data_IF_811012179760
#
_entry.id   IF_811012179760
#
_cell.length_a   1.000
_cell.length_b   1.000
_cell.length_c   1.000
_cell.angle_alpha   90.00
_cell.angle_beta   90.00
_cell.angle_gamma   90.00
#
_symmetry.space_group_name_H-M   'P 1'
#
loop_
_entity.id
_entity.type
_entity.pdbx_description
1 polymer ?
#
# COMPACT_ATOMS: atom_id res chain seq x y z
N UNK A 1 94.03 -58.26 15.91
CA UNK A 1 93.95 -56.54 15.62
C UNK A 1 93.24 -56.36 14.28
N UNK A 2 93.41 -56.33 13.05
CA UNK A 2 92.33 -56.11 12.56
C UNK A 2 90.84 -56.03 11.90
N UNK A 3 90.53 -57.24 12.40
CA UNK A 3 88.94 -58.22 12.52
C UNK A 3 87.95 -57.28 13.48
N UNK A 4 88.44 -56.59 14.54
CA UNK A 4 87.32 -56.25 15.53
C UNK A 4 87.13 -54.52 15.44
N UNK A 5 88.21 -54.22 14.65
CA UNK A 5 87.35 -52.74 13.88
C UNK A 5 85.88 -52.55 13.52
N UNK A 6 86.06 -53.83 12.33
CA UNK A 6 84.93 -53.80 11.51
C UNK A 6 83.81 -54.24 12.19
N UNK A 7 83.63 -54.63 13.09
CA UNK A 7 82.30 -54.88 13.87
C UNK A 7 81.81 -53.52 14.45
N UNK A 8 82.61 -53.04 15.39
CA UNK A 8 82.78 -51.98 16.23
C UNK A 8 81.97 -50.85 15.41
N UNK A 9 82.29 -50.50 14.34
CA UNK A 9 81.79 -49.45 12.79
C UNK A 9 80.56 -50.20 12.63
N UNK A 10 80.29 -51.24 12.29
CA UNK A 10 78.92 -51.49 11.81
C UNK A 10 77.94 -51.66 12.71
N UNK A 11 78.29 -52.10 14.22
CA UNK A 11 77.04 -51.68 15.51
C UNK A 11 76.90 -50.19 15.54
N UNK A 12 77.93 -49.19 16.11
CA UNK A 12 78.06 -47.68 15.74
C UNK A 12 76.84 -47.41 14.66
N UNK A 13 76.92 -47.57 13.36
CA UNK A 13 76.39 -47.30 12.20
C UNK A 13 74.54 -47.63 12.21
N UNK A 14 74.68 -49.10 12.57
CA UNK A 14 73.36 -49.55 13.00
C UNK A 14 72.29 -48.81 14.28
N UNK A 15 73.34 -48.55 15.32
CA UNK A 15 72.80 -47.68 16.50
C UNK A 15 72.16 -46.20 16.38
N UNK A 16 72.84 -45.68 15.56
CA UNK A 16 73.10 -44.40 14.81
C UNK A 16 71.62 -44.41 13.74
N UNK A 17 71.42 -45.20 13.49
CA UNK A 17 69.72 -45.92 12.31
C UNK A 17 69.02 -46.01 13.36
N UNK A 18 69.22 -46.66 13.94
CA UNK A 18 67.84 -47.16 15.26
C UNK A 18 67.73 -45.79 16.00
N UNK A 19 68.58 -44.44 16.34
CA UNK A 19 68.66 -43.61 17.05
C UNK A 19 67.44 -42.39 16.18
N UNK A 20 68.26 -42.42 14.97
CA UNK A 20 67.54 -41.70 13.76
C UNK A 20 66.22 -41.93 13.35
N UNK A 21 65.72 -43.33 13.06
CA UNK A 21 64.35 -43.99 12.94
C UNK A 21 63.32 -43.40 14.07
N UNK A 22 64.16 -44.01 15.58
CA UNK A 22 63.34 -43.78 16.96
C UNK A 22 62.61 -42.29 16.85
N UNK A 23 63.64 -40.90 16.67
CA UNK A 23 63.61 -39.45 16.47
C UNK A 23 62.72 -39.27 15.12
N UNK A 24 62.37 -39.83 14.14
CA UNK A 24 61.80 -39.78 13.33
C UNK A 24 60.27 -40.15 13.90
N UNK A 25 59.95 -41.07 14.52
CA UNK A 25 58.66 -42.00 14.94
C UNK A 25 58.49 -40.73 16.26
N UNK A 26 58.72 -40.75 17.27
CA UNK A 26 58.78 -39.60 17.86
C UNK A 26 58.31 -38.08 17.66
N UNK A 27 58.49 -37.25 16.58
CA UNK A 27 58.32 -36.39 15.31
C UNK A 27 57.02 -36.92 14.76
N UNK A 28 56.77 -37.42 14.33
CA UNK A 28 55.42 -38.06 13.84
C UNK A 28 53.87 -38.31 14.83
N UNK A 29 54.57 -38.65 15.61
CA UNK A 29 53.80 -38.47 17.17
C UNK A 29 52.84 -37.57 17.82
N UNK A 30 54.31 -36.76 17.78
CA UNK A 30 54.10 -35.90 18.36
C UNK A 30 53.20 -34.78 17.11
N UNK A 31 53.42 -34.66 15.72
CA UNK A 31 53.03 -34.09 15.12
C UNK A 31 51.25 -34.51 14.49
N UNK A 32 51.48 -35.81 15.05
CA UNK A 32 50.06 -36.40 15.04
C UNK A 32 49.22 -35.56 16.05
N UNK A 33 49.34 -35.62 17.16
CA UNK A 33 49.00 -35.28 18.45
C UNK A 33 48.56 -34.20 18.24
N UNK A 34 49.62 -33.12 17.86
CA UNK A 34 49.27 -31.40 17.80
C UNK A 34 48.12 -31.19 16.76
N UNK A 35 47.97 -31.98 15.82
CA UNK A 35 46.97 -32.00 14.91
C UNK A 35 45.47 -32.11 15.17
N UNK A 36 45.43 -33.11 16.30
CA UNK A 36 44.12 -34.06 16.50
C UNK A 36 43.26 -32.83 17.75
N UNK A 37 44.75 -32.14 18.88
CA UNK A 37 44.69 -30.93 19.46
C UNK A 37 43.73 -29.39 19.17
N UNK A 38 44.39 -29.22 17.73
CA UNK A 38 44.06 -27.68 17.23
C UNK A 38 42.53 -27.86 16.31
N UNK A 39 42.06 -29.21 16.36
CA UNK A 39 40.39 -29.68 15.29
C UNK A 39 39.60 -29.01 16.05
N UNK A 40 39.83 -29.38 17.28
CA UNK A 40 38.18 -28.96 18.35
C UNK A 40 37.89 -27.47 17.90
N UNK A 41 38.83 -26.56 18.49
CA UNK A 41 38.62 -25.14 18.78
C UNK A 41 38.26 -24.28 16.93
N UNK A 42 38.71 -25.24 15.81
CA UNK A 42 38.60 -24.74 14.53
C UNK A 42 36.79 -25.29 13.60
N UNK A 43 36.53 -26.41 14.38
CA UNK A 43 35.11 -27.26 14.53
C UNK A 43 34.13 -26.23 14.71
N UNK A 44 34.20 -26.12 16.33
CA UNK A 44 33.35 -24.97 17.03
C UNK A 44 33.35 -23.79 16.36
N UNK A 45 34.65 -23.01 15.57
CA UNK A 45 34.23 -21.78 15.14
C UNK A 45 33.47 -21.82 13.74
N UNK A 46 34.12 -23.31 12.89
CA UNK A 46 33.03 -23.25 11.68
C UNK A 46 31.90 -23.33 11.57
N UNK A 47 31.57 -24.31 12.97
CA UNK A 47 29.86 -24.73 12.82
C UNK A 47 29.24 -23.67 13.34
N UNK A 48 29.99 -22.23 14.71
CA UNK A 48 29.40 -21.25 14.87
C UNK A 48 29.39 -20.11 12.96
N UNK A 49 30.29 -20.24 12.69
CA UNK A 49 30.12 -19.33 11.40
C UNK A 49 29.03 -19.78 10.24
N UNK A 50 28.85 -21.32 10.09
CA UNK A 50 28.22 -21.55 9.54
C UNK A 50 26.30 -21.39 10.32
N UNK A 51 26.45 -21.51 11.75
CA UNK A 51 25.39 -21.20 12.31
C UNK A 51 24.61 -19.18 12.04
N UNK A 52 25.44 -18.74 12.31
CA UNK A 52 25.32 -17.61 11.92
C UNK A 52 25.07 -17.15 10.57
N UNK A 53 25.32 -17.34 9.38
CA UNK A 53 25.40 -17.70 7.86
C UNK A 53 23.75 -18.56 7.41
N UNK A 54 23.79 -19.62 8.09
CA UNK A 54 22.23 -19.85 8.35
C UNK A 54 21.18 -18.72 9.03
N UNK A 55 21.11 -18.30 9.80
CA UNK A 55 20.34 -17.69 10.83
C UNK A 55 20.22 -16.33 10.08
N UNK A 56 21.74 -15.51 9.64
CA UNK A 56 21.23 -14.65 8.81
C UNK A 56 20.13 -15.18 7.10
N UNK A 57 20.45 -15.49 6.81
CA UNK A 57 19.89 -15.90 5.57
C UNK A 57 18.12 -16.67 6.18
N UNK A 58 18.29 -17.36 7.06
CA UNK A 58 16.65 -17.42 7.66
C UNK A 58 15.94 -16.27 7.59
N UNK A 59 16.57 -15.26 8.87
CA UNK A 59 16.34 -14.35 8.77
C UNK A 59 16.13 -12.72 7.56
N UNK A 60 16.53 -12.82 6.48
CA UNK A 60 16.49 -12.35 5.14
C UNK A 60 15.40 -12.47 4.91
N UNK A 61 15.08 -14.26 4.52
CA UNK A 61 14.17 -14.76 3.79
C UNK A 61 12.38 -14.37 4.40
N UNK A 62 12.83 -14.48 5.78
CA UNK A 62 11.91 -14.14 6.81
C UNK A 62 11.30 -12.73 6.86
N UNK A 63 12.06 -11.49 6.99
CA UNK A 63 11.87 -10.55 6.81
C UNK A 63 11.34 -10.06 5.29
N UNK A 64 11.75 -10.68 3.93
CA UNK A 64 11.01 -10.67 3.13
C UNK A 64 9.67 -11.21 2.61
N UNK A 65 9.66 -12.27 3.57
CA UNK A 65 8.21 -12.65 3.61
C UNK A 65 7.09 -11.81 4.39
N UNK A 66 7.60 -11.11 5.34
CA UNK A 66 6.35 -10.48 6.28
C UNK A 66 6.61 -9.18 5.84
N UNK A 67 7.52 -9.00 4.62
CA UNK A 67 7.28 -7.41 4.06
C UNK A 67 6.03 -7.76 3.02
N UNK A 68 6.05 -8.48 2.13
CA UNK A 68 5.43 -9.42 1.34
C UNK A 68 3.79 -9.44 2.44
N UNK A 69 3.41 -10.27 3.23
CA UNK A 69 2.13 -10.42 4.16
C UNK A 69 2.02 -9.46 4.43
N UNK A 70 2.69 -7.98 4.82
CA UNK A 70 2.17 -6.71 4.95
C UNK A 70 1.57 -6.04 4.16
N UNK A 71 2.01 -6.14 3.07
CA UNK A 71 1.62 -5.83 1.65
C UNK A 71 0.54 -6.32 1.36
N UNK A 72 -0.24 -7.20 1.39
CA UNK A 72 -1.14 -8.20 0.98
C UNK A 72 -2.10 -7.81 2.21
N UNK A 73 -1.92 -7.47 3.75
CA UNK A 73 -2.85 -7.55 4.56
C UNK A 73 -3.44 -6.04 4.11
N UNK A 74 -2.23 -5.02 4.04
CA UNK A 74 -2.57 -3.46 3.45
C UNK A 74 -3.47 -3.60 2.34
N UNK A 75 -3.01 -4.02 1.07
CA UNK A 75 -3.64 -4.02 -0.34
C UNK A 75 -5.44 -4.51 -0.36
N UNK A 76 -5.25 -5.17 0.66
CA UNK A 76 -6.62 -6.21 0.52
C UNK A 76 -7.40 -6.16 1.94
N UNK A 77 -7.14 -4.48 2.80
CA UNK A 77 -7.86 -3.87 3.32
C UNK A 77 -9.15 -3.81 3.04
N UNK A 78 -10.61 -4.42 4.13
CA UNK A 78 -11.66 -3.82 3.82
C UNK A 78 -12.09 -3.71 5.51
N UNK A 79 -12.96 -2.17 5.42
CA UNK A 79 -13.59 -1.77 6.36
C UNK A 79 -14.81 -2.59 7.22
N UNK A 80 -15.65 -3.43 6.58
CA UNK A 80 -16.17 -4.70 6.70
C UNK A 80 -15.55 -5.69 7.47
N UNK A 81 -14.20 -6.03 7.34
CA UNK A 81 -13.70 -7.14 7.80
C UNK A 81 -13.85 -6.80 10.03
N UNK A 82 -14.34 -7.60 10.23
CA UNK A 82 -14.08 -8.21 11.61
C UNK A 82 -12.23 -7.54 12.07
N UNK A 83 -12.57 -7.22 12.72
CA UNK A 83 -11.32 -6.28 13.04
C UNK A 83 -11.09 -5.72 14.63
N UNK A 84 -10.04 -5.20 14.68
CA UNK A 84 -10.53 -4.17 16.35
C UNK A 84 -11.43 -3.27 16.28
N UNK A 85 -11.29 -2.42 15.24
CA UNK A 85 -12.09 -1.06 15.21
C UNK A 85 -13.71 -1.20 14.08
N UNK A 86 -13.57 -2.31 14.43
CA UNK A 86 -14.90 -3.60 13.47
C UNK A 86 -15.44 -4.52 13.99
N UNK A 87 -16.72 -3.99 14.76
CA UNK A 87 -17.54 -5.32 14.98
C UNK A 87 -18.19 -5.87 13.83
N UNK A 88 -17.79 -6.63 13.08
CA UNK A 88 -18.84 -7.26 12.00
C UNK A 88 -18.80 -8.40 11.99
N UNK A 89 -20.14 -9.68 11.60
CA UNK A 89 -20.76 -10.80 11.60
C UNK A 89 -20.32 -11.71 11.02
N UNK A 90 -19.75 -11.08 9.42
CA UNK A 90 -19.43 -11.54 8.12
C UNK A 90 -18.01 -12.50 7.91
N UNK A 91 -17.78 -13.14 6.97
CA UNK A 91 -16.76 -13.67 6.69
C UNK A 91 -15.51 -13.05 6.20
N UNK A 92 -14.35 -12.93 6.38
CA UNK A 92 -13.12 -12.18 6.28
C UNK A 92 -12.83 -12.33 5.12
N UNK A 93 -13.02 -10.77 4.20
CA UNK A 93 -12.54 -10.93 2.96
C UNK A 93 -10.87 -10.25 2.68
N UNK A 94 -10.45 -10.15 3.77
CA UNK A 94 -9.22 -9.93 3.78
C UNK A 94 -8.21 -11.31 3.29
N UNK A 95 -7.01 -11.10 2.23
CA UNK A 95 -6.54 -12.48 1.99
C UNK A 95 -5.99 -12.96 2.47
N UNK A 96 -5.48 -12.70 3.74
CA UNK A 96 -4.79 -13.11 4.96
C UNK A 96 -6.03 -13.40 5.95
N UNK A 97 -6.87 -13.51 5.80
CA UNK A 97 -8.02 -13.84 7.06
C UNK A 97 -7.77 -13.19 7.84
N UNK A 98 -8.31 -13.97 8.80
CA UNK A 98 -8.66 -12.68 10.22
C UNK A 98 -7.19 -12.27 11.21
N UNK A 99 -6.29 -12.81 10.81
CA UNK A 99 -4.78 -11.96 11.28
C UNK A 99 -4.59 -10.92 10.22
N UNK A 100 -4.76 -10.94 9.16
CA UNK A 100 -4.79 -9.97 7.77
C UNK A 100 -5.07 -9.06 8.28
N UNK A 101 -6.87 -9.00 8.43
CA UNK A 101 -8.24 -8.50 9.11
C UNK A 101 -7.61 -7.22 10.26
N UNK A 102 -7.03 -8.29 10.89
CA UNK A 102 -6.61 -7.41 12.22
C UNK A 102 -5.35 -6.49 12.27
N UNK A 103 -4.35 -7.20 11.52
CA UNK A 103 -2.83 -6.41 11.32
C UNK A 103 -3.21 -5.08 10.49
N UNK A 104 -4.21 -5.23 9.46
CA UNK A 104 -4.05 -3.76 8.70
C UNK A 104 -4.87 -2.95 9.30
N UNK A 105 -5.95 -3.38 10.00
CA UNK A 105 -6.47 -2.16 10.63
C UNK A 105 -5.94 -1.90 11.68
N UNK A 106 -5.16 -2.43 12.65
CA UNK A 106 -4.67 -1.93 13.89
C UNK A 106 -3.46 -0.88 13.44
N UNK A 107 -2.46 -1.21 12.52
CA UNK A 107 -1.93 -0.76 11.54
C UNK A 107 -2.08 0.73 10.99
N UNK A 108 -3.35 0.47 10.04
CA UNK A 108 -3.83 1.44 9.26
C UNK A 108 -4.53 2.61 10.46
N UNK A 109 -5.06 2.05 11.48
CA UNK A 109 -5.41 3.13 12.23
C UNK A 109 -4.55 3.73 13.41
N UNK A 110 -3.59 3.13 13.85
CA UNK A 110 -1.97 4.10 14.46
C UNK A 110 -1.22 4.74 13.49
N UNK A 111 -0.94 4.32 11.72
CA UNK A 111 0.00 5.57 10.98
C UNK A 111 -0.77 5.32 10.00
N UNK A 112 -1.76 5.10 9.44
CA UNK A 112 -2.47 5.67 8.56
C UNK A 112 -1.81 4.70 7.36
N UNK A 113 -2.07 5.49 5.85
CA UNK A 113 -1.26 4.96 5.06
C UNK A 113 0.78 5.33 5.26
N UNK A 114 0.82 5.81 5.73
CA UNK A 114 2.15 6.21 6.26
C UNK A 114 2.61 4.40 6.52
N UNK A 115 2.27 3.59 7.45
CA UNK A 115 2.61 2.54 7.44
C UNK A 115 3.64 1.42 6.17
N UNK A 116 3.05 2.07 4.97
CA UNK A 116 3.81 1.54 4.07
C UNK A 116 5.46 2.34 3.54
N UNK A 117 5.32 3.05 4.38
CA UNK A 117 7.44 2.78 4.39
C UNK A 117 8.17 2.08 5.55
N UNK A 118 7.04 1.32 6.13
CA UNK A 118 8.23 -0.01 6.53
C UNK A 118 8.37 -1.17 5.86
N UNK A 119 7.71 -0.94 4.28
CA UNK A 119 8.01 -2.42 3.13
C UNK A 119 9.38 -1.66 2.51
N UNK A 120 9.37 -0.85 2.35
CA UNK A 120 11.12 -0.70 1.61
C UNK A 120 11.95 -0.44 2.85
N UNK A 121 11.88 -0.30 4.07
CA UNK A 121 12.42 -0.79 4.91
C UNK A 121 12.84 -2.48 5.07
N UNK A 122 11.90 -3.15 5.40
CA UNK A 122 12.33 -4.31 5.58
C UNK A 122 12.95 -4.91 4.58
N UNK A 123 12.44 -4.82 3.03
CA UNK A 123 12.97 -5.07 2.13
C UNK A 123 14.64 -4.88 1.96
N UNK A 124 15.05 -3.74 2.34
CA UNK A 124 16.53 -3.19 2.74
C UNK A 124 17.26 -4.08 3.87
N UNK A 125 16.59 -4.07 4.83
CA UNK A 125 17.27 -5.21 5.82
C UNK A 125 17.18 -6.83 5.21
N UNK A 126 16.06 -6.94 4.94
CA UNK A 126 16.11 -8.32 4.03
C UNK A 126 17.68 -8.68 2.92
N UNK A 127 17.86 -7.50 2.47
CA UNK A 127 18.67 -7.47 1.38
C UNK A 127 20.28 -7.24 2.07
N UNK A 128 20.21 -6.39 2.97
CA UNK A 128 21.81 -6.14 3.81
C UNK A 128 21.68 -7.67 4.69
N UNK A 129 21.19 -8.03 5.24
CA UNK A 129 20.92 -9.36 5.98
C UNK A 129 21.29 -10.74 5.12
N UNK A 130 20.94 -10.43 3.88
CA UNK A 130 21.45 -11.33 2.58
C UNK A 130 22.78 -11.00 2.13
N UNK A 131 23.07 -9.98 1.91
CA UNK A 131 24.56 -9.10 1.79
C UNK A 131 25.39 -9.19 2.51
N UNK A 132 25.29 -9.52 4.25
CA UNK A 132 25.96 -9.75 5.11
C UNK A 132 26.92 -7.97 5.26
N UNK A 133 26.14 -7.23 4.96
CA UNK A 133 26.10 -5.70 5.53
C UNK A 133 25.95 -5.39 7.12
N UNK A 134 26.87 -4.77 7.85
CA UNK A 134 26.82 -4.73 9.21
C UNK A 134 25.77 -2.99 9.30
N UNK A 135 24.84 -3.20 10.10
CA UNK A 135 24.00 -2.33 10.69
C UNK A 135 24.06 -1.48 11.78
N UNK A 136 25.26 -0.73 11.71
CA UNK A 136 25.44 0.12 13.12
C UNK A 136 24.42 0.94 13.40
N UNK A 137 24.16 1.51 14.51
CA UNK A 137 23.56 2.33 15.38
C UNK A 137 21.82 2.37 15.04
N UNK A 138 21.38 0.85 15.08
CA UNK A 138 20.35 0.46 14.67
C UNK A 138 18.94 1.24 15.71
N UNK A 139 19.64 1.71 17.03
CA UNK A 139 18.23 1.92 17.40
C UNK A 139 17.84 3.27 17.22
N UNK A 140 19.21 4.40 17.02
CA UNK A 140 19.12 5.75 16.26
C UNK A 140 18.33 6.22 15.25
N UNK A 141 18.63 4.77 14.40
CA UNK A 141 18.29 4.40 12.68
C UNK A 141 16.42 4.51 13.20
N UNK A 142 16.52 3.18 14.04
CA UNK A 142 14.98 2.65 13.85
C UNK A 142 14.02 3.93 14.88
N UNK A 143 14.39 4.74 15.67
CA UNK A 143 13.67 5.52 16.39
C UNK A 143 13.56 6.76 15.14
N UNK A 144 14.61 7.23 14.46
CA UNK A 144 14.19 8.31 13.14
C UNK A 144 13.83 7.67 11.89
N UNK A 145 13.61 6.46 11.67
CA UNK A 145 12.04 5.89 10.72
C UNK A 145 10.47 6.30 11.55
N UNK A 146 10.54 5.56 12.66
CA UNK A 146 9.32 6.07 13.39
C UNK A 146 8.99 7.94 13.48
N UNK A 147 9.76 8.78 13.75
CA UNK A 147 9.66 10.02 13.59
C UNK A 147 9.39 10.27 12.26
N UNK A 148 10.01 9.86 11.40
CA UNK A 148 9.70 10.61 9.68
C UNK A 148 8.34 9.99 9.69
N UNK A 149 7.85 8.75 10.05
CA UNK A 149 6.89 7.88 9.41
C UNK A 149 5.63 9.06 10.59
N UNK A 150 5.80 9.40 11.74
CA UNK A 150 4.76 10.42 12.29
C UNK A 150 4.42 11.84 12.38
N UNK A 151 6.23 12.18 11.87
CA UNK A 151 5.63 13.17 10.60
C UNK A 151 5.09 13.58 8.97
N UNK A 152 5.30 12.10 8.84
CA UNK A 152 4.70 12.42 7.23
C UNK A 152 3.03 12.32 7.89
N UNK A 153 2.63 11.42 8.94
CA UNK A 153 1.41 10.96 9.38
C UNK A 153 0.74 12.40 9.68
N UNK A 154 1.28 13.23 10.44
CA UNK A 154 1.22 14.22 10.85
C UNK A 154 0.87 15.39 9.65
N UNK A 155 1.74 15.12 8.31
CA UNK A 155 1.90 16.42 7.11
C UNK A 155 0.10 15.60 6.60
N UNK A 156 -0.51 14.84 6.67
CA UNK A 156 -1.23 13.67 5.91
C UNK A 156 -2.67 14.12 6.50
N UNK A 157 -2.55 14.00 7.61
CA UNK A 157 -3.39 15.07 8.79
C UNK A 157 -4.19 15.97 8.61
N UNK A 158 -2.92 17.16 8.74
CA UNK A 158 -3.16 18.53 8.16
C UNK A 158 -3.52 18.48 6.49
N UNK A 159 -3.55 18.05 5.66
CA UNK A 159 -3.86 18.18 4.32
C UNK A 159 -5.58 18.39 4.33
N UNK A 160 -6.08 17.29 4.88
CA UNK A 160 -7.35 17.35 5.13
C UNK A 160 -7.87 16.24 6.26
N UNK A 161 -8.27 16.87 7.23
CA UNK A 161 -8.56 16.23 8.45
C UNK A 161 -10.24 15.69 8.44
N UNK A 162 -10.09 14.09 8.65
CA UNK A 162 -11.46 13.51 8.89
C UNK A 162 -12.15 13.20 7.49
N UNK A 163 -11.21 13.36 5.84
CA UNK A 163 -11.35 13.37 5.11
C UNK A 163 -11.60 12.04 4.84
N UNK A 164 -11.39 11.13 4.99
CA UNK A 164 -11.39 8.99 4.46
C UNK A 164 -12.25 8.62 5.81
N UNK A 165 -13.52 8.56 5.40
CA UNK A 165 -14.14 7.64 6.13
C UNK A 165 -13.96 5.86 6.50
N UNK A 166 -13.34 5.91 5.29
CA UNK A 166 -12.99 4.32 4.87
C UNK A 166 -11.85 3.97 5.57
N UNK A 167 -11.04 4.66 6.09
CA UNK A 167 -9.60 4.33 7.09
C UNK A 167 -10.14 4.65 8.39
N UNK A 168 -9.70 3.43 9.20
CA UNK A 168 -9.78 3.72 11.00
C UNK A 168 -9.47 5.08 11.74
N UNK A 169 -8.33 5.35 11.22
CA UNK A 169 -7.08 6.26 11.19
C UNK A 169 -7.28 7.66 10.39
N UNK A 170 -8.20 7.53 9.51
CA UNK A 170 -8.10 8.30 8.72
C UNK A 170 -6.27 8.56 7.86
N UNK A 171 -6.36 9.31 7.15
CA UNK A 171 -5.13 9.70 6.04
C UNK A 171 -3.69 9.90 7.12
N UNK A 172 -3.90 10.15 8.34
CA UNK A 172 -2.57 10.61 9.21
C UNK A 172 -2.38 9.51 10.16
N UNK A 173 -3.38 8.27 10.61
CA UNK A 173 -3.18 7.73 12.09
C UNK A 173 -3.71 8.22 12.89
N UNK A 174 -4.04 8.10 14.31
CA UNK A 174 -4.08 8.26 15.56
C UNK A 174 -3.16 9.31 15.94
N UNK A 175 -1.64 8.79 15.29
CA UNK A 175 -0.36 10.00 16.02
C UNK A 175 -0.80 11.09 14.98
N UNK A 176 -1.22 11.44 13.80
CA UNK A 176 -1.28 12.36 12.70
C UNK A 176 -2.54 13.09 13.11
N UNK A 177 -3.32 12.30 13.67
CA UNK A 177 -4.28 13.21 13.65
C UNK A 177 -4.86 13.68 15.56
N UNK A 178 -3.67 13.09 16.25
CA UNK A 178 -3.80 13.95 17.69
C UNK A 178 -2.59 14.88 17.34
N UNK A 179 -1.72 15.05 16.50
CA UNK A 179 -1.11 15.99 16.19
C UNK A 179 -0.73 17.17 15.48
N UNK A 180 -1.80 16.81 14.54
CA UNK A 180 -2.73 17.53 13.60
C UNK A 180 -3.44 18.26 14.19
N UNK A 181 -4.33 17.68 14.76
CA UNK A 181 -5.44 17.90 15.74
C UNK A 181 -4.82 18.89 17.00
N UNK A 182 -3.61 18.47 17.71
CA UNK A 182 -3.30 19.71 18.76
C UNK A 182 -3.31 20.81 17.66
N UNK A 183 -2.30 21.17 16.27
CA UNK A 183 -2.10 22.15 15.81
C UNK A 183 -2.77 22.70 15.56
N UNK A 184 -4.37 22.23 14.80
CA UNK A 184 -5.29 22.83 14.33
C UNK A 184 -5.95 23.61 15.36
N UNK A 185 -5.99 23.12 16.96
CA UNK A 185 -6.41 23.54 18.07
C UNK A 185 -5.87 25.35 18.90
N UNK A 186 -4.01 24.79 17.93
CA UNK A 186 -3.22 26.08 18.90
C UNK A 186 -3.94 27.10 17.38
N UNK A 187 -3.90 27.03 16.13
CA UNK A 187 -4.43 27.82 14.84
C UNK A 187 -5.80 28.06 15.38
N UNK A 188 -6.60 27.74 15.62
CA UNK A 188 -7.78 28.36 16.64
C UNK A 188 -8.16 28.89 17.64
N UNK A 189 -6.64 29.42 17.83
CA UNK A 189 -6.71 30.74 18.36
C UNK A 189 -6.23 32.40 17.25
N UNK A 190 -6.05 31.61 16.37
CA UNK A 190 -5.49 33.09 15.48
C UNK A 190 -7.34 33.37 14.96
N UNK A 191 -7.71 34.73 14.39
CA UNK A 191 -8.69 35.15 13.62
C UNK A 191 -8.99 34.53 12.59
N UNK A 192 -10.34 33.49 11.90
CA UNK A 192 -10.75 33.01 11.09
C UNK A 192 -10.48 33.75 9.62
N UNK A 193 -9.49 33.59 8.87
CA UNK A 193 -9.06 34.07 7.52
C UNK A 193 -9.37 32.63 6.27
N UNK A 194 -9.19 33.11 4.94
CA UNK A 194 -9.55 32.65 4.23
C UNK A 194 -7.61 31.17 3.83
N UNK A 195 -6.53 32.45 3.62
CA UNK A 195 -5.24 32.10 4.08
C UNK A 195 -4.96 30.69 4.97
N UNK A 196 -5.66 31.13 6.08
CA UNK A 196 -5.54 29.61 7.22
C UNK A 196 -5.47 28.29 6.63
N UNK A 197 -6.26 28.04 5.30
CA UNK A 197 -5.96 26.83 4.95
C UNK A 197 -4.85 26.56 4.45
N UNK A 198 -4.63 27.53 3.40
CA UNK A 198 -2.91 27.35 2.35
C UNK A 198 -1.70 27.38 3.53
N UNK A 199 -2.05 27.85 4.81
CA UNK A 199 -0.98 27.94 5.52
C UNK A 199 -1.08 26.34 6.35
N UNK A 200 -1.95 26.02 6.64
CA UNK A 200 -2.28 24.88 7.16
C UNK A 200 -1.76 23.72 6.11
N UNK A 201 -2.07 23.49 4.75
CA UNK A 201 -1.19 22.43 3.46
C UNK A 201 0.16 22.67 3.44
N UNK A 202 0.55 23.86 3.45
CA UNK A 202 1.76 24.73 3.47
C UNK A 202 2.76 23.71 4.70
N UNK A 203 2.28 23.70 5.80
CA UNK A 203 2.72 22.89 7.39
C UNK A 203 2.60 21.74 6.98
N UNK A 204 1.45 21.23 6.30
CA UNK A 204 1.34 19.76 6.17
C UNK A 204 2.25 19.14 4.95
N UNK A 205 2.77 20.09 4.30
CA UNK A 205 3.72 19.87 3.07
C UNK A 205 4.76 19.62 3.80
N UNK A 206 5.35 20.89 4.63
CA UNK A 206 6.77 20.79 5.27
C UNK A 206 7.21 19.44 6.31
N UNK A 207 5.88 19.29 7.16
CA UNK A 207 6.15 17.75 7.94
C UNK A 207 6.18 17.13 6.88
N UNK A 208 5.46 16.80 5.76
CA UNK A 208 5.19 15.40 4.78
C UNK A 208 7.40 15.57 4.14
N UNK A 209 7.29 16.63 3.75
CA UNK A 209 8.64 16.77 3.26
C UNK A 209 10.19 16.24 4.23
N UNK A 210 9.66 16.85 5.44
CA UNK A 210 10.79 17.05 6.73
C UNK A 210 10.64 15.61 7.07
N UNK A 211 9.55 14.45 7.02
CA UNK A 211 9.71 13.32 7.74
C UNK A 211 10.14 12.40 6.42
N UNK A 212 9.84 12.58 5.13
CA UNK A 212 10.38 11.80 4.45
C UNK A 212 11.56 11.69 4.09
N UNK A 213 12.30 13.34 4.60
CA UNK A 213 13.74 13.13 4.37
C UNK A 213 14.75 12.81 5.61
N UNK A 214 13.99 12.46 6.70
CA UNK A 214 14.18 12.59 7.87
C UNK A 214 14.16 10.93 7.82
N UNK A 215 12.94 9.95 7.18
CA UNK A 215 12.84 8.78 6.86
C UNK A 215 14.01 7.96 5.99
N UNK A 216 14.56 8.66 4.62
CA UNK A 216 15.33 8.70 4.13
C UNK A 216 16.74 8.15 4.10
N UNK A 217 17.20 9.41 4.98
CA UNK A 217 18.43 9.24 6.18
C UNK A 217 18.21 8.52 6.58
N UNK A 218 17.56 8.07 7.71
CA UNK A 218 17.26 7.05 8.79
C UNK A 218 17.28 5.74 8.04
N UNK A 219 17.31 5.59 7.19
CA UNK A 219 17.62 4.18 6.11
C UNK A 219 19.10 4.13 6.20
N UNK A 220 19.81 5.03 6.33
CA UNK A 220 21.52 4.97 5.74
C UNK A 220 22.20 4.14 4.92
N UNK A 221 21.30 4.57 3.46
CA UNK A 221 21.52 3.77 2.20
C UNK A 221 23.43 4.47 2.52
N UNK A 222 23.50 3.45 1.71
CA UNK A 222 25.64 3.07 1.46
C UNK A 222 25.77 4.09 0.52
N UNK A 223 26.64 4.27 -0.39
CA UNK A 223 27.22 5.25 -1.92
C UNK A 223 26.33 4.49 -2.51
N UNK A 224 26.63 3.12 -2.26
CA UNK A 224 26.47 2.06 -3.48
C UNK A 224 25.11 1.76 -3.43
N UNK A 225 24.23 1.83 -2.35
CA UNK A 225 22.81 1.76 -2.84
C UNK A 225 22.07 3.11 -2.87
N UNK A 226 22.61 4.52 -2.82
CA UNK A 226 22.30 5.34 -3.39
C UNK A 226 22.91 5.61 -4.77
N UNK A 227 23.95 5.23 -5.44
CA UNK A 227 24.23 5.02 -6.66
C UNK A 227 23.17 4.65 -7.58
N UNK A 228 22.62 3.18 -6.79
CA UNK A 228 21.99 2.31 -7.81
C UNK A 228 20.42 2.72 -7.92
N UNK A 229 20.10 3.44 -6.47
CA UNK A 229 18.76 4.16 -6.68
C UNK A 229 18.62 5.22 -7.75
N UNK A 230 19.76 6.03 -7.68
CA UNK A 230 19.91 7.32 -8.28
C UNK A 230 19.92 6.72 -10.04
N UNK A 231 21.48 5.96 -10.19
CA UNK A 231 22.03 5.37 -11.30
C UNK A 231 20.30 4.97 -12.55
N UNK A 232 18.87 4.96 -12.02
CA UNK A 232 17.85 4.53 -12.65
C UNK A 232 17.51 5.90 -13.40
N UNK A 233 17.99 7.02 -12.55
CA UNK A 233 17.39 7.96 -13.03
C UNK A 233 18.66 8.68 -14.20
N UNK A 234 19.47 8.93 -13.94
CA UNK A 234 20.75 9.09 -14.51
C UNK A 234 20.04 8.54 -16.00
N UNK A 235 20.70 7.41 -15.59
CA UNK A 235 20.30 6.69 -17.28
C UNK A 235 19.09 6.89 -18.00
N UNK A 236 17.79 7.91 -17.30
CA UNK A 236 16.68 8.05 -17.84
C UNK A 236 17.32 10.05 -18.39
N UNK A 237 17.68 10.10 -17.43
CA UNK A 237 18.48 11.44 -17.55
C UNK A 237 19.14 11.55 -18.96
N UNK A 238 20.00 10.72 -19.13
CA UNK A 238 20.85 10.64 -20.02
C UNK A 238 20.43 10.18 -21.31
N UNK A 239 19.26 8.91 -21.40
CA UNK A 239 18.37 8.88 -22.51
C UNK A 239 18.14 10.17 -23.02
N UNK A 240 16.91 11.05 -21.85
CA UNK A 240 16.59 12.12 -22.71
C UNK A 240 17.52 13.44 -22.86
N UNK A 241 18.52 12.94 -22.51
CA UNK A 241 19.84 14.24 -22.76
C UNK A 241 20.24 13.37 -23.77
N UNK A 242 20.12 12.43 -24.74
CA UNK A 242 19.98 11.76 -26.28
C UNK A 242 19.34 13.43 -26.99
N UNK A 243 20.55 14.05 -27.92
CA UNK A 243 20.00 14.75 -28.69
C UNK A 243 18.69 13.87 -29.83
N UNK A 244 17.42 14.45 -29.47
CA UNK A 244 16.55 13.99 -30.64
C UNK A 244 16.89 13.73 -32.08
N UNK A 245 16.98 12.43 -32.74
CA UNK A 245 17.99 12.55 -33.89
C UNK A 245 16.99 12.72 -34.97
N UNK A 246 16.39 13.78 -35.06
CA UNK A 246 15.72 14.97 -36.26
C UNK A 246 16.57 16.37 -35.44
N UNK A 247 17.38 16.18 -36.16
CA UNK A 247 17.95 17.37 -36.55
C UNK A 247 19.15 17.26 -37.90
N UNK A 248 19.12 16.82 -39.17
CA UNK A 248 19.96 17.00 -39.84
C UNK A 248 18.94 16.69 -40.96
N UNK A 249 19.24 17.04 -42.39
CA UNK A 249 18.01 17.45 -43.67
C UNK A 249 18.09 16.70 -44.49
N UNK A 250 16.49 16.74 -45.20
CA UNK A 250 16.26 16.13 -46.59
C UNK A 250 17.29 15.19 -47.30
N UNK A 251 16.69 13.77 -46.77
CA UNK A 251 17.12 12.56 -47.93
C UNK A 251 15.85 11.82 -48.05
N UNK A 252 15.69 11.75 -49.41
CA UNK A 252 14.06 10.90 -50.30
C UNK A 252 13.99 9.64 -49.61
N UNK A 253 13.04 9.08 -48.81
CA UNK A 253 12.53 8.05 -48.66
C UNK A 253 11.43 7.46 -49.60
N UNK A 254 11.29 6.02 -50.13
CA UNK A 254 10.60 5.74 -51.51
C UNK A 254 9.07 5.10 -50.39
N UNK A 255 8.45 5.89 -51.01
CA UNK A 255 7.15 5.28 -50.43
C UNK A 255 6.69 4.33 -50.05
N UNK A 256 6.79 3.96 -49.19
CA UNK A 256 5.91 2.36 -48.57
C UNK A 256 4.75 2.38 -49.16
N UNK A 257 4.29 1.84 -49.62
CA UNK A 257 2.48 1.27 -50.06
C UNK A 257 1.93 1.32 -48.45
N UNK A 258 1.05 1.93 -48.11
CA UNK A 258 -0.05 2.27 -46.91
C UNK A 258 -1.05 0.93 -47.23
N UNK A 259 -1.04 -0.04 -46.21
CA UNK A 259 -2.24 -0.86 -46.78
C UNK A 259 -3.50 -0.55 -46.71
N UNK A 260 -4.60 -0.60 -47.47
CA UNK A 260 -5.93 0.45 -47.81
C UNK A 260 -6.78 -0.17 -46.87
N UNK A 261 -7.44 1.13 -46.02
CA UNK A 261 -8.71 0.92 -45.59
C UNK A 261 -9.52 0.00 -46.04
N UNK A 262 -10.88 -0.58 -45.70
CA UNK A 262 -11.64 -1.33 -46.28
C UNK A 262 -12.66 -0.09 -46.51
N UNK A 263 -13.17 0.44 -47.72
CA UNK A 263 -14.58 0.66 -48.19
C UNK A 263 -15.54 0.54 -47.45
N UNK A 264 -16.32 1.44 -46.76
CA UNK A 264 -17.23 1.58 -45.78
C UNK A 264 -18.41 2.39 -46.96
N UNK A 265 -19.17 1.15 -47.54
CA UNK A 265 -19.49 2.09 -48.80
C UNK A 265 -21.04 2.76 -48.17
N UNK A 266 -21.61 4.14 -49.48
CA UNK A 266 -22.91 4.76 -49.00
C UNK A 266 -23.93 4.73 -48.12
N UNK A 267 -24.08 5.70 -47.73
CA UNK A 267 -25.41 5.93 -46.71
C UNK A 267 -27.00 5.30 -47.67
N UNK A 268 -27.64 3.94 -47.27
CA UNK A 268 -28.62 3.56 -47.66
C UNK A 268 -29.47 4.50 -47.16
N UNK A 269 -30.75 4.66 -48.17
CA UNK A 269 -31.65 5.44 -48.56
C UNK A 269 -32.59 5.27 -47.26
N UNK A 270 -33.36 6.24 -46.96
CA UNK A 270 -34.10 6.22 -45.76
C UNK A 270 -35.38 5.83 -46.11
N UNK A 271 -35.82 4.71 -45.21
CA UNK A 271 -37.42 4.13 -45.39
C UNK A 271 -38.35 5.35 -45.31
N UNK A 272 -39.54 5.98 -45.67
CA UNK A 272 -40.55 6.59 -45.85
C UNK A 272 -41.59 5.83 -44.75
N UNK A 273 -41.82 6.89 -43.71
CA UNK A 273 -42.49 6.24 -42.60
C UNK A 273 -43.69 6.94 -43.28
N UNK A 274 -44.51 6.13 -43.28
CA UNK A 274 -46.26 5.88 -43.53
C UNK A 274 -46.77 6.31 -41.99
N UNK A 275 -47.66 7.36 -42.39
CA UNK A 275 -48.72 8.16 -41.21
C UNK A 275 -49.54 7.07 -40.80
N UNK A 276 -49.25 6.42 -39.71
CA UNK A 276 -50.32 5.96 -38.94
C UNK A 276 -50.63 6.27 -37.41
N UNK A 277 -51.83 6.90 -37.25
CA UNK A 277 -52.31 7.64 -36.08
C UNK A 277 -53.09 6.11 -35.08
N UNK A 278 -52.29 5.45 -33.54
CA UNK A 278 -53.40 5.64 -32.86
C UNK A 278 -53.69 6.45 -31.70
N UNK A 279 -54.41 6.54 -31.15
CA UNK A 279 -54.99 7.72 -29.88
C UNK A 279 -54.06 6.95 -28.43
N UNK A 280 -53.53 7.94 -28.03
CA UNK A 280 -53.24 8.52 -26.38
C UNK A 280 -54.51 7.61 -25.72
N UNK A 281 -53.72 5.98 -25.19
CA UNK A 281 -54.64 5.95 -24.00
C UNK A 281 -53.71 6.45 -22.46
N UNK A 282 -54.34 6.80 -21.79
CA UNK A 282 -53.53 6.93 -20.45
C UNK A 282 -54.08 5.64 -19.72
N UNK A 283 -53.56 4.70 -19.14
CA UNK A 283 -54.12 3.74 -17.94
C UNK A 283 -54.23 4.11 -16.70
N UNK A 284 -55.04 4.76 -16.12
CA UNK A 284 -55.14 4.79 -14.46
C UNK A 284 -54.87 3.41 -13.92
N UNK A 285 -53.56 3.72 -13.38
CA UNK A 285 -53.16 2.46 -12.54
C UNK A 285 -53.45 2.56 -11.02
N UNK A 286 -54.63 1.48 -10.56
CA UNK A 286 -54.89 1.79 -9.00
C UNK A 286 -53.70 1.95 -8.09
N UNK A 287 -54.28 2.90 -6.86
CA UNK A 287 -53.75 3.49 -5.55
C UNK A 287 -53.41 1.98 -5.04
N UNK A 288 -52.36 2.03 -4.69
CA UNK A 288 -51.82 0.92 -3.30
C UNK A 288 -52.60 1.19 -1.90
N UNK A 289 -53.41 0.32 -1.56
CA UNK A 289 -54.21 0.03 -0.72
C UNK A 289 -54.14 0.69 0.61
N UNK A 290 -54.46 1.45 1.80
CA UNK A 290 -53.88 1.82 3.18
C UNK A 290 -53.69 0.73 3.91
N UNK A 291 -52.97 0.25 4.80
CA UNK A 291 -52.60 -0.76 5.62
C UNK A 291 -53.39 0.34 6.72
N UNK A 292 -54.36 -0.57 7.08
CA UNK A 292 -55.19 -0.34 8.42
C UNK A 292 -54.29 0.04 9.80
N UNK A 293 -54.21 1.37 10.42
CA UNK A 293 -53.84 1.50 11.57
C UNK A 293 -54.73 0.61 12.49
N UNK A 294 -54.03 -0.30 13.01
CA UNK A 294 -54.57 -0.75 14.52
C UNK A 294 -54.15 -0.16 15.85
N UNK A 295 -55.26 1.04 16.37
CA UNK A 295 -55.16 1.26 17.63
C UNK A 295 -54.94 0.40 18.64
N UNK A 296 -53.92 0.25 19.35
CA UNK A 296 -53.58 0.80 21.12
C UNK A 296 -53.87 -0.84 21.66
N UNK A 297 -52.50 -1.12 22.32
CA UNK A 297 -52.48 -1.90 23.72
C UNK A 297 -51.49 -1.41 24.24
N UNK A 298 -51.59 -1.19 25.60
CA UNK A 298 -51.23 -1.16 26.03
C UNK A 298 -49.10 -1.15 26.40
N UNK A 299 -48.91 -0.07 27.28
CA UNK A 299 -47.93 -0.09 28.00
C UNK A 299 -47.37 -1.17 29.00
N UNK A 300 -46.68 -1.73 28.67
CA UNK A 300 -45.93 -2.69 29.60
C UNK A 300 -44.69 -2.72 29.96
N UNK A 301 -44.02 -1.77 30.66
CA UNK A 301 -42.54 -1.25 31.24
C UNK A 301 -41.78 -2.25 31.41
N UNK A 302 -41.15 -3.06 31.08
CA UNK A 302 -40.18 -4.36 30.96
C UNK A 302 -38.83 -4.11 31.28
N UNK A 303 -39.31 -4.92 33.15
CA UNK A 303 -37.41 -4.61 33.68
C UNK A 303 -37.29 -6.40 33.44
N UNK A 304 -36.35 -6.22 32.67
CA UNK A 304 -35.74 -7.59 32.05
C UNK A 304 -35.09 -7.98 31.20
N UNK A 305 -33.77 -8.06 30.75
CA UNK A 305 -33.25 -9.10 30.13
C UNK A 305 -33.83 -9.83 28.66
N UNK A 306 -34.45 -8.99 27.69
CA UNK A 306 -35.15 -8.99 26.67
C UNK A 306 -35.19 -7.82 25.94
N UNK A 307 -33.90 -8.03 24.70
CA UNK A 307 -34.21 -6.70 23.55
C UNK A 307 -35.43 -6.53 22.94
N UNK A 308 -36.51 -5.65 22.97
CA UNK A 308 -37.82 -5.68 22.37
C UNK A 308 -37.62 -4.34 20.91
N UNK A 309 -37.74 -5.00 20.32
CA UNK A 309 -37.58 -3.83 19.09
C UNK A 309 -38.61 -2.87 19.45
N UNK A 310 -37.79 -1.22 19.73
CA UNK A 310 -38.43 0.07 19.37
C UNK A 310 -39.45 0.28 17.99
N UNK A 311 -40.49 0.56 18.67
CA UNK A 311 -41.77 0.75 18.16
C UNK A 311 -41.17 2.04 16.92
N UNK A 312 -41.92 1.97 15.93
CA UNK A 312 -41.81 2.67 14.47
C UNK A 312 -42.78 4.76 15.05
N UNK A 313 -42.75 4.40 16.07
CA UNK A 313 -43.55 6.10 16.32
C UNK A 313 -42.10 7.32 17.01
N UNK A 314 -41.07 6.22 17.10
CA UNK A 314 -39.75 7.13 17.30
C UNK A 314 -39.46 7.88 16.04
N UNK A 315 -40.16 6.84 14.96
CA UNK A 315 -40.37 8.07 13.57
C UNK A 315 -41.01 9.40 13.62
N UNK A 316 -40.17 10.53 13.18
CA UNK A 316 -41.29 11.82 13.02
C UNK A 316 -42.14 11.34 11.78
N UNK A 317 -42.81 11.56 11.49
CA UNK A 317 -44.30 11.29 10.43
C UNK A 317 -43.45 11.70 9.18
N UNK A 318 -43.88 11.51 8.39
CA UNK A 318 -43.44 12.32 7.02
C UNK A 318 -43.84 13.37 6.40
N UNK A 319 -43.30 14.46 6.20
CA UNK A 319 -44.01 15.69 6.14
C UNK A 319 -44.78 15.01 5.08
N UNK A 320 -46.58 16.29 4.95
CA UNK A 320 -47.22 15.88 3.76
C UNK A 320 -46.87 15.64 2.44
N UNK A 321 -46.55 14.94 1.82
CA UNK A 321 -45.96 15.42 0.47
C UNK A 321 -46.54 16.42 -0.27
N UNK A 322 -45.97 17.51 -0.17
CA UNK A 322 -46.15 18.62 -0.65
C UNK A 322 -46.30 18.33 -1.96
N UNK A 323 -47.51 17.28 -2.95
CA UNK A 323 -47.96 17.24 -4.48
C UNK A 323 -48.23 18.68 -4.66
N UNK A 324 -47.40 19.59 -4.79
CA UNK A 324 -47.32 20.98 -5.68
C UNK A 324 -48.07 20.18 -6.69
N UNK A 325 -49.13 20.62 -7.29
CA UNK A 325 -49.69 19.72 -8.58
C UNK A 325 -48.74 20.50 -9.66
N UNK A 326 -48.25 19.50 -10.35
CA UNK A 326 -47.24 19.83 -11.39
C UNK A 326 -47.58 20.25 -12.38
N UNK A 327 -47.58 21.61 -12.82
CA UNK A 327 -47.93 22.21 -14.30
C UNK A 327 -47.22 21.60 -15.00
N UNK A 328 -47.87 20.84 -15.86
CA UNK A 328 -47.57 20.39 -17.42
C UNK A 328 -47.23 21.59 -17.96
N UNK A 329 -47.79 22.44 -18.11
CA UNK A 329 -47.40 23.90 -19.28
C UNK A 329 -45.90 24.49 -18.44
N UNK A 330 -45.42 24.11 -17.06
CA UNK A 330 -44.36 24.58 -16.46
C UNK A 330 -43.28 23.51 -17.09
N UNK A 331 -43.32 22.07 -17.29
CA UNK A 331 -42.33 21.16 -17.71
C UNK A 331 -42.63 20.89 -18.77
N UNK A 332 -43.13 21.81 -20.06
CA UNK A 332 -42.98 22.06 -21.57
C UNK A 332 -42.14 23.18 -22.10
N UNK A 333 -42.26 24.39 -20.91
CA UNK A 333 -41.80 25.24 -20.81
C UNK A 333 -39.84 25.06 -20.79
N UNK A 334 -39.85 24.24 -19.48
CA UNK A 334 -38.90 23.69 -19.05
C UNK A 334 -37.94 23.26 -20.21
N UNK A 335 -38.33 22.29 -20.84
CA UNK A 335 -37.93 21.23 -21.76
C UNK A 335 -37.40 22.10 -22.72
N UNK A 336 -38.27 22.83 -23.68
CA UNK A 336 -37.86 23.81 -24.61
C UNK A 336 -36.59 24.73 -24.60
N UNK A 337 -36.55 24.90 -23.13
CA UNK A 337 -35.14 25.93 -22.64
C UNK A 337 -33.72 25.36 -22.52
N UNK A 338 -34.35 23.83 -22.00
CA UNK A 338 -33.20 22.38 -21.90
C UNK A 338 -32.52 22.45 -23.52
N UNK A 339 -33.39 22.16 -24.79
CA UNK A 339 -33.07 22.31 -25.80
C UNK A 339 -32.64 23.28 -26.91
N UNK A 340 -33.35 24.00 -26.43
CA UNK A 340 -32.07 25.49 -26.35
C UNK A 340 -30.54 25.69 -26.19
N UNK A 341 -30.58 25.18 -24.77
CA UNK A 341 -29.09 25.27 -23.89
C UNK A 341 -28.34 23.96 -24.76
N UNK A 342 -28.90 22.98 -25.17
CA UNK A 342 -28.37 21.80 -26.17
C UNK A 342 -27.85 22.01 -27.33
N UNK A 343 -28.73 22.91 -28.05
CA UNK A 343 -28.15 23.90 -29.28
C UNK A 343 -26.84 24.66 -28.92
N UNK A 344 -26.77 25.28 -27.85
CA UNK A 344 -25.72 26.08 -28.09
C UNK A 344 -24.34 25.51 -27.66
N UNK A 345 -24.20 24.44 -26.73
CA UNK A 345 -23.59 23.57 -27.05
C UNK A 345 -23.28 22.24 -28.26
N UNK A 346 -23.90 22.55 -28.92
CA UNK A 346 -23.85 21.77 -30.25
C UNK A 346 -24.00 20.61 -30.15
N UNK A 347 -24.95 19.96 -29.63
CA UNK A 347 -25.69 18.93 -28.87
C UNK A 347 -27.12 18.93 -29.54
N UNK A 348 -27.19 17.94 -30.63
CA UNK A 348 -28.36 17.85 -31.27
C UNK A 348 -29.29 16.92 -30.78
N UNK A 349 -30.46 17.10 -29.80
CA UNK A 349 -31.35 16.13 -29.36
C UNK A 349 -32.90 16.75 -28.83
N UNK A 350 -34.16 15.74 -29.20
CA UNK A 350 -35.23 16.03 -28.46
C UNK A 350 -35.46 15.27 -27.10
N UNK A 351 -36.79 16.35 -26.51
CA UNK A 351 -37.01 16.03 -25.69
C UNK A 351 -37.96 14.90 -25.89
N UNK A 352 -38.25 13.56 -25.41
CA UNK A 352 -39.02 12.53 -25.57
C UNK A 352 -40.57 12.61 -24.57
N UNK A 353 -39.39 12.24 -22.66
CA UNK A 353 -40.51 11.99 -22.01
C UNK A 353 -39.81 12.72 -20.94
N UNK A 354 -40.92 13.58 -20.03
CA UNK A 354 -40.65 13.96 -18.49
C UNK A 354 -41.00 12.88 -17.16
N UNK A 355 -40.01 12.22 -16.39
CA UNK A 355 -40.56 11.92 -15.48
C UNK A 355 -40.00 12.80 -14.61
N UNK A 356 -40.85 12.99 -13.66
CA UNK A 356 -40.60 13.99 -12.47
C UNK A 356 -40.15 13.10 -11.06
N UNK A 357 -39.29 12.86 -10.37
CA UNK A 357 -38.90 12.31 -9.25
C UNK A 357 -39.05 13.21 -7.94
N UNK A 358 -39.07 12.53 -6.90
CA UNK A 358 -39.27 13.48 -5.62
C UNK A 358 -38.07 14.90 -5.21
N UNK A 359 -37.27 14.86 -6.30
CA UNK A 359 -36.10 15.20 -5.94
C UNK A 359 -35.58 16.12 -7.11
N UNK A 360 -35.72 15.42 -8.68
CA UNK A 360 -34.98 15.59 -9.41
C UNK A 360 -36.05 15.73 -10.57
#
# INVERSE_FOLDING_TARGET
AYHDSSISARLLTASQRLAHECNRNIMRTQQRRRGMASRAPEWRESVKRGAIRSGALIGAVALALSALILVLALASYRPSDPSMNTAAGGPVSNLLGLPGAWTSDFLLWLMGPAVGLFVPLMLLHARRLWAKVSVLGWKRRALGILAGVALVDTGLSLFRPGAFESLPGGLGGTIGMTTGGLIQWLMSFAPPADWMVWVRWSLGAVFAIIGIIIWAKSLGLDEDERAWLLRRREKQDAIRALPAPFDEEDDVMPSRLKPAAPNISEPRAAPLIDEGRPKTVIQDKLAPAKPKADKSGQATLPLGDRYVLPSLDLLSPAPESGANPIDKVALERNARLLETVLDDFHVKGQIVEVRPGPVV
#
